data_IF_364326830542
#
_entry.id   IF_364326830542
#
_cell.length_a   1.000
_cell.length_b   1.000
_cell.length_c   1.000
_cell.angle_alpha   90.00
_cell.angle_beta   90.00
_cell.angle_gamma   90.00
#
_symmetry.space_group_name_H-M   'P 1'
#
loop_
_entity.id
_entity.type
_entity.pdbx_description
1 polymer ?
#
# COMPACT_ATOMS: atom_id res chain seq x y z
N UNK A 1 -39.25 8.72 18.33
CA UNK A 1 -38.43 7.18 18.94
C UNK A 1 -38.09 6.91 17.71
N UNK A 2 -36.51 6.81 17.31
CA UNK A 2 -35.17 7.20 18.56
C UNK A 2 -34.30 7.37 17.71
N UNK A 3 -33.48 7.93 17.88
CA UNK A 3 -32.00 8.07 17.22
C UNK A 3 -31.30 6.97 17.41
N UNK A 4 -30.83 6.09 16.17
CA UNK A 4 -30.34 5.06 16.93
C UNK A 4 -29.05 5.09 17.08
N UNK A 5 -28.54 4.74 18.54
CA UNK A 5 -27.23 5.22 19.55
C UNK A 5 -26.06 4.56 18.66
N UNK A 6 -25.07 5.28 18.34
CA UNK A 6 -23.70 4.99 17.77
C UNK A 6 -23.28 3.85 18.48
N UNK A 7 -23.71 2.63 18.16
CA UNK A 7 -23.00 1.50 18.32
C UNK A 7 -21.68 1.73 18.75
N UNK A 8 -20.88 1.75 20.01
CA UNK A 8 -18.91 1.94 20.50
C UNK A 8 -18.71 0.61 20.81
N UNK A 9 -19.14 -0.21 20.07
CA UNK A 9 -18.99 -1.61 19.90
C UNK A 9 -18.88 -1.91 18.37
N UNK A 10 -19.17 -1.76 17.46
CA UNK A 10 -18.09 -2.00 16.27
C UNK A 10 -16.69 -2.56 16.01
N UNK A 11 -17.39 -4.32 16.81
CA UNK A 11 -16.54 -5.40 16.77
C UNK A 11 -16.57 -5.54 15.42
N UNK A 12 -16.97 -5.24 14.07
CA UNK A 12 -16.08 -5.38 12.78
C UNK A 12 -14.72 -5.74 12.32
N UNK A 13 -14.42 -6.43 13.20
CA UNK A 13 -12.61 -6.67 12.82
C UNK A 13 -12.87 -7.38 11.45
N UNK A 14 -13.13 -6.63 11.26
CA UNK A 14 -12.96 -7.18 9.45
C UNK A 14 -11.99 -6.67 8.63
N UNK A 15 -10.55 -7.33 9.03
CA UNK A 15 -9.31 -7.54 7.83
C UNK A 15 -8.47 -7.01 9.28
N UNK A 16 -7.89 -8.27 10.05
CA UNK A 16 -6.92 -7.89 11.23
C UNK A 16 -5.39 -8.98 10.79
N UNK A 17 -5.73 -8.20 9.08
CA UNK A 17 -4.35 -8.37 8.68
C UNK A 17 -3.35 -7.38 8.53
N UNK A 18 -2.46 -6.85 8.65
CA UNK A 18 -1.08 -6.01 8.18
C UNK A 18 -0.96 -6.24 6.51
N UNK A 19 -1.40 -5.73 5.50
CA UNK A 19 -0.87 -6.05 4.29
C UNK A 19 -0.16 -5.11 3.71
N UNK A 20 1.37 -5.39 2.44
CA UNK A 20 1.22 -4.38 2.20
C UNK A 20 1.72 -4.77 0.54
N UNK A 21 1.35 -3.50 0.17
CA UNK A 21 1.25 -4.07 -1.32
C UNK A 21 2.08 -2.90 -2.01
N UNK A 22 3.08 -3.53 -2.74
CA UNK A 22 4.25 -2.65 -2.93
C UNK A 22 4.28 -2.68 -4.90
N UNK A 23 4.65 -2.05 -5.37
CA UNK A 23 4.98 -1.84 -6.75
C UNK A 23 6.60 -1.15 -7.60
N UNK A 24 6.59 -0.90 -8.53
CA UNK A 24 7.91 -0.42 -9.17
C UNK A 24 9.25 -0.73 -8.92
N UNK A 25 8.96 -2.26 -8.03
CA UNK A 25 10.10 -2.54 -7.28
C UNK A 25 11.53 -3.88 -8.02
N UNK A 26 12.28 -3.70 -8.07
CA UNK A 26 13.19 -5.14 -8.81
C UNK A 26 13.29 -6.01 -8.06
N UNK A 27 13.60 -7.04 -8.11
CA UNK A 27 13.95 -8.26 -7.48
C UNK A 27 14.80 -8.29 -6.70
N UNK A 28 15.80 -7.56 -6.58
CA UNK A 28 16.82 -7.01 -5.38
C UNK A 28 15.98 -6.34 -4.41
N UNK A 29 15.29 -5.40 -4.84
CA UNK A 29 14.77 -4.35 -4.19
C UNK A 29 13.58 -4.84 -3.54
N UNK A 30 12.45 -6.08 -3.79
CA UNK A 30 11.69 -6.96 -3.25
C UNK A 30 12.12 -7.17 -2.58
N UNK A 31 13.49 -8.33 -2.80
CA UNK A 31 13.77 -8.90 -1.23
C UNK A 31 14.23 -8.25 -0.26
N UNK A 32 14.54 -7.12 -0.31
CA UNK A 32 15.59 -5.75 0.83
C UNK A 32 13.96 -5.89 1.86
N UNK A 33 12.36 -5.44 0.95
CA UNK A 33 11.67 -5.14 1.57
C UNK A 33 10.85 -5.89 2.14
N UNK A 34 10.57 -7.10 1.35
CA UNK A 34 10.18 -8.56 2.00
C UNK A 34 11.08 -8.67 3.49
N UNK A 35 11.96 -8.65 3.53
CA UNK A 35 12.61 -8.88 4.72
C UNK A 35 12.69 -7.82 5.68
N UNK A 36 12.26 -6.70 5.29
CA UNK A 36 12.01 -5.34 6.29
C UNK A 36 10.29 -5.72 6.89
N UNK A 37 9.63 -6.42 5.87
CA UNK A 37 8.17 -6.33 6.24
C UNK A 37 8.00 -7.87 7.23
N UNK A 38 9.18 -8.78 7.16
CA UNK A 38 9.31 -9.52 7.85
C UNK A 38 9.66 -9.37 9.08
N UNK A 39 10.50 -8.38 9.36
CA UNK A 39 10.76 -7.90 10.84
C UNK A 39 9.71 -7.06 11.13
N UNK A 40 9.05 -6.31 10.45
CA UNK A 40 7.58 -5.37 10.93
C UNK A 40 6.36 -6.47 11.35
N UNK A 41 6.63 -7.85 11.36
CA UNK A 41 5.08 -8.70 11.53
C UNK A 41 4.05 -8.56 10.20
N UNK A 42 4.13 -8.33 9.07
CA UNK A 42 3.62 -7.87 7.93
C UNK A 42 2.81 -9.35 7.58
N UNK A 43 1.67 -9.49 7.90
CA UNK A 43 1.25 -10.84 7.60
C UNK A 43 1.39 -11.46 6.25
N UNK A 44 0.82 -10.04 5.18
CA UNK A 44 0.44 -10.50 3.78
C UNK A 44 1.38 -9.41 2.73
N UNK A 45 2.18 -9.93 2.07
CA UNK A 45 2.81 -9.00 1.13
C UNK A 45 2.89 -9.42 -0.43
N UNK A 46 2.00 -8.14 -0.89
CA UNK A 46 1.41 -8.41 -2.37
C UNK A 46 2.37 -7.28 -3.08
N UNK A 47 2.48 -8.16 -4.18
CA UNK A 47 3.58 -7.43 -5.29
C UNK A 47 2.61 -6.47 -6.76
N UNK A 48 2.56 -5.94 -6.73
CA UNK A 48 1.57 -5.38 -7.93
C UNK A 48 2.27 -5.32 -8.87
N UNK A 49 1.93 -5.84 -10.17
CA UNK A 49 2.75 -5.51 -11.32
C UNK A 49 1.73 -5.50 -12.32
N UNK A 50 2.20 -4.85 -13.68
CA UNK A 50 1.30 -4.34 -14.65
C UNK A 50 -0.22 -5.27 -14.99
N UNK A 51 -0.02 -6.69 -15.22
CA UNK A 51 -0.95 -7.27 -15.11
C UNK A 51 -1.94 -7.26 -14.10
N UNK A 52 -1.73 -7.17 -12.68
CA UNK A 52 -2.60 -7.10 -11.76
C UNK A 52 -2.80 -5.73 -11.63
N UNK A 53 -2.52 -4.32 -12.02
CA UNK A 53 -2.59 -3.08 -11.56
C UNK A 53 -3.78 -2.78 -12.21
N UNK A 54 -4.79 -3.05 -13.16
CA UNK A 54 -6.00 -2.76 -13.47
C UNK A 54 -7.12 -3.61 -12.71
N UNK A 55 -6.46 -4.68 -11.85
CA UNK A 55 -7.37 -4.96 -10.76
C UNK A 55 -7.65 -4.40 -9.83
N UNK A 56 -9.01 -4.22 -8.93
CA UNK A 56 -8.79 -3.20 -7.63
C UNK A 56 -8.49 -3.49 -6.48
N UNK A 57 -8.36 -2.78 -5.66
CA UNK A 57 -7.21 -3.21 -4.23
C UNK A 57 -7.89 -3.84 -3.52
N UNK A 58 -9.18 -4.36 -3.44
CA UNK A 58 -10.21 -5.65 -3.24
C UNK A 58 -9.71 -6.48 -3.51
N UNK A 59 -9.19 -7.03 -4.89
CA UNK A 59 -9.33 -8.10 -5.70
C UNK A 59 -7.92 -8.40 -5.32
N UNK A 60 -6.82 -7.62 -5.08
CA UNK A 60 -5.02 -7.44 -4.77
C UNK A 60 -5.44 -7.86 -3.34
N UNK A 61 -5.99 -7.65 -2.40
CA UNK A 61 -6.38 -8.11 -1.08
C UNK A 61 -6.59 -9.37 -0.94
N UNK A 62 -7.14 -10.32 -1.72
CA UNK A 62 -7.48 -11.45 -1.94
C UNK A 62 -6.64 -12.43 -2.72
N UNK A 63 -5.36 -11.99 -3.18
CA UNK A 63 -4.33 -11.96 -3.93
C UNK A 63 -3.21 -12.23 -2.95
N UNK A 64 -3.30 -13.92 -2.59
CA UNK A 64 -2.60 -14.52 -1.16
C UNK A 64 -1.10 -13.91 -1.84
N UNK A 65 -0.68 -13.98 -2.74
CA UNK A 65 0.95 -14.15 -3.27
C UNK A 65 1.11 -13.27 -4.91
N UNK A 66 1.61 -12.52 -5.47
CA UNK A 66 1.41 -11.86 -6.72
C UNK A 66 2.93 -12.36 -7.30
N UNK A 67 3.28 -12.55 -8.41
CA UNK A 67 5.00 -12.95 -8.49
C UNK A 67 5.76 -11.83 -9.07
N UNK A 68 6.71 -11.96 -9.13
CA UNK A 68 7.86 -10.74 -9.16
C UNK A 68 7.50 -10.29 -10.70
N UNK A 69 7.20 -9.33 -11.25
CA UNK A 69 7.12 -8.93 -12.61
C UNK A 69 8.14 -8.10 -13.16
N UNK A 70 8.76 -8.16 -14.21
CA UNK A 70 10.48 -7.20 -15.07
C UNK A 70 9.66 -6.06 -15.41
N UNK A 71 8.50 -6.01 -15.71
CA UNK A 71 7.62 -4.85 -16.41
C UNK A 71 7.19 -4.13 -15.65
N UNK A 72 6.70 -2.66 -15.50
CA UNK A 72 6.25 -1.98 -15.18
C UNK A 72 5.51 -0.57 -16.20
N UNK A 73 4.14 -0.44 -15.79
CA UNK A 73 3.92 0.45 -17.00
C UNK A 73 3.84 2.10 -16.71
N UNK A 74 3.86 2.02 -15.30
CA UNK A 74 4.59 3.15 -14.36
C UNK A 74 5.74 3.73 -13.86
N UNK A 75 7.15 4.40 -13.89
CA UNK A 75 8.08 4.77 -13.72
C UNK A 75 7.66 5.17 -12.04
N UNK A 76 6.86 4.66 -11.45
CA UNK A 76 7.16 5.36 -10.04
C UNK A 76 6.63 4.10 -8.76
N UNK A 77 7.63 3.91 -7.93
CA UNK A 77 7.62 3.45 -6.77
C UNK A 77 6.43 3.79 -5.89
N UNK A 78 5.88 2.74 -5.47
CA UNK A 78 4.36 2.99 -4.63
C UNK A 78 4.34 1.95 -3.21
N UNK A 79 4.09 2.33 -2.55
CA UNK A 79 3.88 1.39 -1.02
C UNK A 79 2.45 1.56 -0.95
N UNK A 80 1.44 0.83 -0.84
CA UNK A 80 0.03 0.57 -0.13
C UNK A 80 0.16 -0.28 0.91
N UNK A 81 -0.15 0.51 2.09
CA UNK A 81 -0.53 0.16 3.33
C UNK A 81 -1.88 -0.43 4.15
N UNK A 82 -2.16 -1.56 4.03
CA UNK A 82 -3.53 -2.28 4.62
C UNK A 82 -3.43 -2.27 6.37
N UNK A 83 -4.35 -1.66 6.80
CA UNK A 83 -4.47 -2.49 8.40
C UNK A 83 -3.56 -1.51 9.44
N UNK A 84 -2.38 -0.55 8.45
CA UNK A 84 -1.23 -0.01 9.53
C UNK A 84 -2.17 1.01 10.78
N UNK A 85 -1.61 0.56 11.82
CA UNK A 85 -1.99 1.83 12.50
C UNK A 85 -1.14 3.03 12.27
N UNK A 86 -1.26 4.20 12.93
CA UNK A 86 -0.84 5.56 13.02
C UNK A 86 0.54 5.09 13.23
N UNK A 87 1.11 4.43 14.55
CA UNK A 87 1.99 3.87 14.83
C UNK A 87 2.99 2.88 14.22
N UNK A 88 2.54 1.91 13.80
CA UNK A 88 3.06 0.91 12.85
C UNK A 88 3.22 1.73 11.54
N UNK A 89 2.73 2.41 10.81
CA UNK A 89 3.16 3.66 9.43
C UNK A 89 4.25 4.06 9.77
N UNK A 90 4.47 5.00 11.38
CA UNK A 90 5.25 5.68 11.61
C UNK A 90 6.85 5.27 11.51
N UNK A 91 6.71 3.78 12.12
CA UNK A 91 7.90 2.75 12.39
C UNK A 91 8.11 2.44 10.60
N UNK A 92 7.18 1.97 10.34
CA UNK A 92 7.32 1.63 8.96
C UNK A 92 8.18 2.52 8.03
N UNK A 93 7.96 3.81 8.23
CA UNK A 93 8.00 4.63 7.05
C UNK A 93 10.12 5.58 7.86
N UNK A 94 10.08 5.30 9.57
CA UNK A 94 11.09 5.08 9.68
C UNK A 94 12.14 4.02 9.52
N UNK A 95 11.91 2.74 9.47
CA UNK A 95 12.58 2.23 9.16
C UNK A 95 12.99 1.61 7.73
N UNK A 96 12.08 2.06 6.96
CA UNK A 96 11.81 2.34 5.39
C UNK A 96 13.39 3.11 4.61
N UNK A 97 13.39 3.98 5.48
CA UNK A 97 15.02 5.33 5.40
C UNK A 97 16.20 4.31 5.43
N UNK A 98 16.42 3.51 6.30
CA UNK A 98 17.65 2.59 7.03
C UNK A 98 17.74 1.56 5.34
N UNK A 99 16.92 1.29 4.47
CA UNK A 99 17.07 0.32 3.57
C UNK A 99 17.62 0.93 2.50
N UNK A 100 17.74 2.12 2.13
CA UNK A 100 18.65 2.62 1.12
C UNK A 100 17.66 2.58 -0.39
N UNK A 101 16.55 2.18 -0.11
CA UNK A 101 15.66 2.41 -1.22
C UNK A 101 15.06 3.82 -1.64
N UNK A 102 14.83 4.23 -2.84
CA UNK A 102 13.88 5.27 -3.31
C UNK A 102 13.30 5.56 -2.62
N UNK A 103 12.51 6.63 -1.63
CA UNK A 103 11.50 6.89 -1.41
C UNK A 103 10.16 6.69 -2.55
N UNK A 104 8.98 5.56 -2.07
CA UNK A 104 7.92 5.57 -3.04
C UNK A 104 6.98 6.68 -2.12
N UNK A 105 6.08 6.57 -2.63
CA UNK A 105 4.49 6.98 -2.50
C UNK A 105 3.94 6.21 -1.79
N UNK A 106 3.65 6.60 -0.44
CA UNK A 106 3.06 5.85 0.31
C UNK A 106 1.29 6.49 0.36
N UNK A 107 0.70 5.06 0.49
CA UNK A 107 -0.83 5.65 0.94
C UNK A 107 -1.25 4.11 1.75
N UNK A 108 -2.38 4.71 2.38
CA UNK A 108 -3.20 3.30 3.07
C UNK A 108 -4.23 3.01 1.86
N UNK A 109 -4.74 1.41 1.93
CA UNK A 109 -6.04 1.64 2.05
C UNK A 109 -7.31 1.90 3.02
N UNK A 110 -7.95 2.74 2.41
CA UNK A 110 -9.32 3.34 2.76
C UNK A 110 -10.13 2.29 2.10
N UNK A 111 -11.45 2.55 2.78
CA UNK A 111 -12.51 2.42 2.17
C UNK A 111 -13.06 2.61 1.01
N UNK A 112 -13.24 4.19 0.88
CA UNK A 112 -13.17 4.72 -0.67
C UNK A 112 -12.59 4.13 -1.97
N UNK A 113 -10.67 3.51 -1.47
CA UNK A 113 -9.66 3.17 -1.96
C UNK A 113 -10.76 1.85 -2.66
N UNK A 114 -10.83 1.18 -1.78
CA UNK A 114 -10.55 -0.21 -1.75
C UNK A 114 -11.61 -0.83 -3.30
N UNK A 115 -12.34 -0.06 -3.78
CA UNK A 115 -13.10 -0.59 -4.77
C UNK A 115 -12.34 0.53 -6.41
N UNK A 116 -11.37 1.22 -5.82
CA UNK A 116 -10.68 1.60 -7.02
C UNK A 116 -9.59 0.73 -7.78
N UNK A 117 -9.73 0.64 -9.15
CA UNK A 117 -8.26 0.13 -9.40
C UNK A 117 -6.83 0.74 -9.01
N UNK A 118 -5.91 -0.25 -8.77
CA UNK A 118 -4.83 0.16 -8.33
C UNK A 118 -3.72 1.37 -9.11
N UNK A 119 -4.02 0.82 -10.41
CA UNK A 119 -3.56 1.98 -11.28
C UNK A 119 -4.05 3.18 -11.24
N UNK A 120 -5.11 3.64 -10.60
CA UNK A 120 -5.92 4.35 -10.90
C UNK A 120 -5.42 5.70 -9.40
N UNK A 121 -5.57 5.15 -8.20
CA UNK A 121 -5.09 5.55 -7.38
C UNK A 121 -3.70 5.47 -7.20
N UNK A 122 -2.73 5.23 -7.83
CA UNK A 122 -1.12 5.73 -7.99
C UNK A 122 -0.86 6.59 -8.92
N UNK A 123 -2.12 6.64 -10.17
CA UNK A 123 -1.49 7.66 -11.05
C UNK A 123 -2.15 9.39 -10.12
N UNK A 124 -3.45 9.02 -9.77
CA UNK A 124 -3.54 9.88 -8.58
C UNK A 124 -2.81 10.32 -7.42
N UNK A 125 -1.80 9.60 -6.81
CA UNK A 125 -1.07 9.74 -5.63
C UNK A 125 0.11 10.65 -6.17
N UNK A 126 0.64 10.10 -7.74
CA UNK A 126 1.86 10.59 -8.47
C UNK A 126 1.61 11.89 -8.68
N UNK A 127 0.05 11.78 -9.77
CA UNK A 127 -0.02 14.12 -9.48
C UNK A 127 -0.25 14.51 -8.48
N UNK A 128 -0.71 14.25 -7.66
CA UNK A 128 -0.81 14.45 -6.07
C UNK A 128 0.46 15.06 -6.07
N UNK A 129 1.64 14.19 -5.63
CA UNK A 129 3.37 13.94 -5.28
C UNK A 129 3.92 15.07 -6.48
N UNK A 130 3.52 15.25 -7.72
CA UNK A 130 4.28 15.85 -8.34
C UNK A 130 3.84 17.04 -8.17
N UNK A 131 2.92 17.76 -8.09
CA UNK A 131 1.91 19.31 -7.81
C UNK A 131 2.16 19.65 -6.74
N UNK A 132 2.59 18.81 -5.73
CA UNK A 132 3.06 19.14 -3.96
C UNK A 132 4.76 19.61 -4.46
N UNK A 133 5.31 18.58 -5.11
CA UNK A 133 6.72 19.23 -5.65
C UNK A 133 6.94 20.44 -6.56
N UNK A 134 6.12 20.41 -7.16
CA UNK A 134 6.15 21.68 -8.00
C UNK A 134 5.77 23.18 -7.53
N UNK A 135 5.03 22.69 -6.13
CA UNK A 135 4.60 24.31 -5.49
C UNK A 135 5.55 25.05 -4.66
N UNK A 136 6.71 24.13 -4.59
CA UNK A 136 7.95 24.23 -3.52
C UNK A 136 9.11 25.00 -4.78
N UNK A 137 8.76 25.65 -5.76
CA UNK A 137 9.99 26.37 -7.00
C UNK A 137 9.45 27.80 -6.65
#
# INVERSE_FOLDING_TARGET
MSFQKVDLEDKTRSEDKISVMAYGYDKNEIKILKSYCDTLSVDHFILVNDSVIDMTLEELLKLDQTKEASSYLIPAKAVIMNGFSGSDLQAFLKGFKDTGLERPIFATVTPVSKNWPFKTLINELIKEHEMMKNRTK
#
